data_IF_945888008717
#
_entry.id   IF_945888008717
#
_cell.length_a   1.000
_cell.length_b   1.000
_cell.length_c   1.000
_cell.angle_alpha   90.00
_cell.angle_beta   90.00
_cell.angle_gamma   90.00
#
_symmetry.space_group_name_H-M   'P 1'
#
loop_
_entity.id
_entity.type
_entity.pdbx_description
1 polymer ?
#
# COMPACT_ATOMS: atom_id res chain seq x y z
N UNK A 1 23.35 -25.61 50.82
CA UNK A 1 24.02 -25.96 49.75
C UNK A 1 22.64 -25.59 48.45
N UNK A 2 22.57 -24.22 48.55
CA UNK A 2 21.05 -24.62 47.01
C UNK A 2 22.06 -24.15 45.52
N UNK A 3 21.43 -25.15 44.88
CA UNK A 3 21.80 -25.00 43.79
C UNK A 3 21.93 -24.21 43.00
N UNK A 4 22.47 -23.25 42.08
CA UNK A 4 22.02 -21.59 41.21
C UNK A 4 21.16 -21.92 40.31
N UNK A 5 19.93 -21.45 40.25
CA UNK A 5 18.98 -21.67 39.46
C UNK A 5 19.72 -21.21 37.76
N UNK A 6 19.32 -22.12 36.88
CA UNK A 6 20.09 -21.49 35.66
C UNK A 6 19.49 -20.26 35.37
N UNK A 7 20.42 -19.27 34.55
CA UNK A 7 20.36 -17.99 34.88
C UNK A 7 19.55 -18.03 33.10
N UNK A 8 18.35 -17.86 32.96
CA UNK A 8 17.38 -17.94 31.88
C UNK A 8 18.09 -16.81 30.64
N UNK A 9 18.43 -17.76 29.78
CA UNK A 9 19.63 -17.64 29.14
C UNK A 9 18.76 -16.22 28.17
N UNK A 10 19.18 -14.95 28.37
CA UNK A 10 18.68 -13.95 27.26
C UNK A 10 18.57 -14.69 25.22
N UNK A 11 17.46 -14.99 25.72
CA UNK A 11 16.76 -15.46 23.79
C UNK A 11 16.88 -14.05 23.51
N UNK A 12 17.95 -14.32 22.67
CA UNK A 12 18.38 -13.20 21.79
C UNK A 12 17.32 -12.61 21.30
N UNK A 13 16.48 -11.94 21.06
CA UNK A 13 15.65 -11.39 20.42
C UNK A 13 15.05 -11.35 19.35
N UNK A 14 14.77 -12.13 18.53
CA UNK A 14 14.40 -12.92 16.92
C UNK A 14 14.23 -11.46 16.56
N UNK A 15 15.64 -11.19 15.38
CA UNK A 15 15.14 -10.13 14.81
C UNK A 15 14.50 -9.93 14.06
N UNK A 16 13.97 -8.74 14.04
CA UNK A 16 12.09 -8.14 13.93
C UNK A 16 12.07 -8.00 12.50
N UNK A 17 11.47 -7.99 11.78
CA UNK A 17 11.33 -7.70 10.16
C UNK A 17 12.28 -6.27 9.77
N UNK A 18 13.04 -6.73 9.27
CA UNK A 18 13.88 -5.79 8.50
C UNK A 18 13.74 -5.01 7.59
N UNK A 19 13.40 -3.99 7.37
CA UNK A 19 13.29 -3.05 6.35
C UNK A 19 13.26 -3.53 4.75
N UNK A 20 14.33 -4.27 4.51
CA UNK A 20 14.19 -5.53 3.45
C UNK A 20 12.75 -5.90 3.29
N UNK A 21 12.69 -6.60 4.65
CA UNK A 21 11.31 -7.89 4.26
C UNK A 21 9.97 -6.69 3.86
N UNK A 22 10.06 -5.44 4.59
CA UNK A 22 8.81 -4.49 4.13
C UNK A 22 9.19 -3.96 2.45
N UNK A 23 10.15 -3.72 2.06
CA UNK A 23 10.47 -3.14 0.93
C UNK A 23 9.81 -3.89 0.21
N UNK A 24 10.28 -5.50 0.36
CA UNK A 24 9.75 -6.51 -0.31
C UNK A 24 8.05 -6.72 -0.50
N UNK A 25 7.91 -6.44 0.73
CA UNK A 25 6.24 -6.65 0.76
C UNK A 25 5.50 -5.45 0.65
N UNK A 26 6.16 -4.20 0.49
CA UNK A 26 5.17 -3.08 -0.32
C UNK A 26 5.44 -3.33 -1.87
N UNK A 27 6.73 -3.72 -2.66
CA UNK A 27 6.49 -3.31 -3.68
C UNK A 27 5.80 -5.10 -4.04
N UNK A 28 5.81 -6.23 -3.72
CA UNK A 28 5.45 -6.77 -3.85
C UNK A 28 4.05 -7.18 -3.85
N UNK A 29 3.41 -6.02 -2.61
CA UNK A 29 2.19 -5.95 -2.78
C UNK A 29 1.76 -4.87 -3.77
N UNK A 30 2.10 -3.91 -4.26
CA UNK A 30 1.94 -3.03 -5.80
C UNK A 30 1.73 -3.72 -6.66
N UNK A 31 2.71 -4.70 -7.43
CA UNK A 31 3.33 -5.74 -8.18
C UNK A 31 1.87 -6.66 -8.29
N UNK A 32 1.21 -7.13 -7.13
CA UNK A 32 0.06 -7.62 -6.67
C UNK A 32 -1.11 -7.09 -7.24
N UNK A 33 -0.96 -6.14 -6.98
CA UNK A 33 -2.19 -5.42 -7.11
C UNK A 33 -2.16 -4.97 -8.81
N UNK A 34 -1.10 -4.20 -9.52
CA UNK A 34 -0.65 -4.40 -10.67
C UNK A 34 -1.45 -5.54 -11.49
N UNK A 35 -0.82 -6.89 -11.33
CA UNK A 35 -0.41 -8.19 -11.74
C UNK A 35 -2.09 -8.54 -11.92
N UNK A 36 -2.90 -8.50 -10.80
CA UNK A 36 -4.44 -8.50 -11.28
C UNK A 36 -4.89 -8.19 -11.87
N UNK A 37 -4.88 -6.48 -11.78
CA UNK A 37 -5.24 -5.69 -13.19
C UNK A 37 -4.64 -6.51 -14.69
N UNK A 38 -3.92 -6.55 -14.23
CA UNK A 38 -2.97 -6.99 -15.58
C UNK A 38 -3.66 -8.51 -15.97
N UNK A 39 -3.63 -9.23 -15.50
CA UNK A 39 -4.44 -10.91 -15.61
C UNK A 39 -5.91 -10.33 -16.05
N UNK A 40 -6.84 -9.78 -15.45
CA UNK A 40 -8.34 -9.58 -15.44
C UNK A 40 -8.80 -9.03 -17.01
N UNK A 41 -7.58 -7.85 -17.47
CA UNK A 41 -7.81 -7.38 -18.61
C UNK A 41 -7.33 -8.30 -19.65
N UNK A 42 -5.83 -8.90 -19.37
CA UNK A 42 -6.09 -10.12 -20.26
C UNK A 42 -6.56 -11.13 -20.87
N UNK A 43 -7.13 -11.25 -19.68
CA UNK A 43 -8.32 -12.28 -19.48
C UNK A 43 -9.66 -12.01 -20.59
N UNK A 44 -10.21 -10.80 -20.15
CA UNK A 44 -11.29 -10.41 -21.26
C UNK A 44 -11.01 -10.20 -22.46
N UNK A 45 -9.47 -9.72 -23.00
CA UNK A 45 -8.80 -9.27 -24.16
C UNK A 45 -9.07 -10.87 -25.25
N UNK A 46 -8.70 -11.85 -24.01
CA UNK A 46 -8.47 -13.17 -24.83
C UNK A 46 -10.00 -13.70 -25.11
N UNK A 47 -10.70 -13.37 -24.18
CA UNK A 47 -12.05 -13.87 -24.06
C UNK A 47 -13.21 -13.39 -25.60
N UNK A 48 -12.66 -12.20 -25.90
CA UNK A 48 -13.48 -11.36 -27.12
C UNK A 48 -12.82 -11.72 -28.35
N UNK A 49 -11.59 -12.20 -28.56
CA UNK A 49 -10.93 -12.55 -29.52
C UNK A 49 -10.11 -11.74 -29.64
N UNK A 50 -9.56 -10.56 -29.01
CA UNK A 50 -8.77 -9.36 -29.81
C UNK A 50 -7.26 -9.61 -29.69
N UNK A 51 -7.09 -10.98 -29.14
CA UNK A 51 -5.65 -11.19 -29.46
C UNK A 51 -6.26 -12.69 -30.28
N UNK A 52 -5.99 -12.28 -31.50
CA UNK A 52 -5.47 -13.12 -33.06
C UNK A 52 -4.98 -14.70 -32.62
N UNK A 53 -3.82 -14.81 -31.98
CA UNK A 53 -2.64 -15.86 -31.93
C UNK A 53 -3.24 -16.22 -30.70
N UNK A 54 -4.03 -17.25 -30.54
CA UNK A 54 -4.25 -18.25 -28.71
C UNK A 54 -2.63 -18.84 -28.47
N UNK A 55 -2.02 -19.15 -28.87
CA UNK A 55 -0.92 -18.67 -28.00
C UNK A 55 -0.42 -17.84 -27.24
N UNK A 56 -0.52 -16.59 -28.01
CA UNK A 56 -0.20 -15.14 -27.50
C UNK A 56 -0.72 -15.19 -26.39
N UNK A 57 -2.17 -15.62 -26.00
CA UNK A 57 -3.19 -15.23 -24.98
C UNK A 57 -2.86 -16.21 -23.80
N UNK A 58 -2.28 -17.50 -24.31
CA UNK A 58 -1.95 -18.22 -23.34
C UNK A 58 -0.98 -17.77 -22.43
N UNK A 59 0.48 -17.62 -23.29
CA UNK A 59 1.62 -17.38 -22.95
C UNK A 59 1.37 -15.32 -21.77
N UNK A 60 0.64 -14.75 -21.85
CA UNK A 60 0.13 -13.63 -21.73
C UNK A 60 -0.38 -14.10 -20.61
N UNK A 61 -1.35 -14.90 -20.13
CA UNK A 61 -1.81 -14.98 -19.02
C UNK A 61 -0.80 -15.67 -18.28
N UNK A 62 -0.37 -16.81 -18.83
CA UNK A 62 0.53 -17.46 -17.98
C UNK A 62 1.97 -16.79 -17.22
N UNK A 63 2.26 -15.77 -17.38
CA UNK A 63 3.09 -14.46 -17.48
C UNK A 63 2.28 -13.72 -16.15
N UNK A 64 1.22 -13.52 -16.78
CA UNK A 64 0.39 -12.97 -15.34
C UNK A 64 0.01 -13.57 -14.63
N UNK A 65 -0.46 -14.84 -14.53
CA UNK A 65 -0.70 -16.14 -13.70
C UNK A 65 0.38 -16.05 -12.50
N UNK A 66 1.63 -16.65 -13.07
CA UNK A 66 3.17 -16.47 -12.70
C UNK A 66 3.34 -15.36 -11.69
N UNK A 67 3.55 -14.01 -11.97
CA UNK A 67 3.56 -12.66 -11.56
C UNK A 67 2.85 -12.67 -10.45
N UNK A 68 1.22 -12.79 -10.24
CA UNK A 68 0.19 -13.00 -9.34
C UNK A 68 0.83 -13.95 -8.45
N UNK A 69 1.07 -15.01 -8.96
CA UNK A 69 1.29 -16.38 -7.70
C UNK A 69 3.10 -15.77 -6.87
N UNK A 70 3.87 -15.42 -7.67
CA UNK A 70 5.33 -15.26 -7.22
C UNK A 70 5.03 -14.05 -6.25
N UNK A 71 4.04 -12.91 -6.57
CA UNK A 71 3.80 -11.88 -5.55
C UNK A 71 2.78 -12.29 -4.04
N UNK A 72 1.94 -13.48 -4.52
CA UNK A 72 1.66 -13.80 -3.13
C UNK A 72 2.22 -14.55 -2.28
N UNK A 73 3.10 -14.96 -3.11
CA UNK A 73 4.20 -16.07 -2.73
C UNK A 73 4.92 -15.54 -1.72
N UNK A 74 5.87 -14.24 -1.72
CA UNK A 74 6.46 -13.18 -1.90
C UNK A 74 5.85 -12.46 -0.39
N UNK A 75 4.77 -11.48 -0.63
CA UNK A 75 3.76 -11.38 0.56
C UNK A 75 3.64 -12.64 1.82
N UNK A 76 3.35 -13.77 1.60
CA UNK A 76 2.72 -14.95 2.34
C UNK A 76 4.02 -15.26 3.36
N UNK A 77 5.68 -15.12 2.60
CA UNK A 77 6.82 -15.67 3.07
C UNK A 77 7.26 -14.32 4.15
N UNK A 78 6.87 -13.64 3.64
CA UNK A 78 7.06 -12.43 4.57
C UNK A 78 5.52 -12.57 6.22
N UNK A 79 4.97 -11.78 5.51
CA UNK A 79 3.82 -12.14 6.39
C UNK A 79 4.19 -13.14 7.40
N UNK A 80 4.49 -14.18 7.26
CA UNK A 80 4.83 -15.26 8.09
C UNK A 80 5.67 -14.87 9.18
N UNK A 81 7.16 -14.39 8.73
CA UNK A 81 8.12 -13.65 9.82
C UNK A 81 7.42 -12.17 10.39
N UNK A 82 6.20 -11.21 9.67
CA UNK A 82 5.80 -10.22 10.64
C UNK A 82 5.15 -10.68 11.37
N UNK A 83 4.41 -12.33 11.75
CA UNK A 83 3.43 -13.03 12.63
C UNK A 83 3.79 -13.09 13.70
N UNK A 84 5.00 -13.91 13.25
CA UNK A 84 5.78 -15.04 14.15
C UNK A 84 6.72 -14.96 15.97
N UNK A 85 6.27 -13.21 16.16
CA UNK A 85 6.42 -12.62 17.05
C UNK A 85 6.01 -12.57 18.65
N UNK A 86 6.00 -12.93 19.57
CA UNK A 86 5.43 -12.37 21.33
C UNK A 86 4.74 -11.45 21.08
N UNK A 87 3.76 -10.76 20.57
CA UNK A 87 3.49 -9.59 20.40
C UNK A 87 2.86 -8.60 22.09
N UNK A 88 3.12 -7.73 22.14
CA UNK A 88 2.57 -7.00 23.55
C UNK A 88 1.38 -6.65 23.25
N UNK A 89 0.37 -6.55 24.10
CA UNK A 89 -0.67 -5.75 23.42
C UNK A 89 -1.56 -4.69 22.80
N UNK A 90 -0.38 -3.63 23.14
CA UNK A 90 -0.04 -2.09 21.83
C UNK A 90 0.12 -2.98 21.02
N UNK A 91 0.95 -3.87 20.60
CA UNK A 91 1.65 -4.03 19.20
C UNK A 91 0.68 -4.71 18.14
N UNK A 92 0.09 -5.51 19.22
CA UNK A 92 -1.49 -6.47 18.69
C UNK A 92 -2.31 -5.21 18.05
N UNK A 93 -2.38 -4.25 18.44
CA UNK A 93 -3.63 -3.30 18.42
C UNK A 93 -3.10 -2.44 17.16
N UNK A 94 -2.10 -2.17 17.11
CA UNK A 94 -1.15 -1.55 15.85
C UNK A 94 -1.60 -2.20 14.24
N UNK A 95 -0.89 -3.66 15.28
CA UNK A 95 -0.70 -4.08 13.80
C UNK A 95 -2.85 -4.68 13.06
N UNK A 96 -3.90 -4.98 13.67
CA UNK A 96 -5.14 -4.77 13.61
C UNK A 96 -5.61 -3.47 12.99
N UNK A 97 -4.96 -2.15 13.50
CA UNK A 97 -5.23 -0.76 12.74
C UNK A 97 -4.44 -0.78 11.20
N UNK A 98 -3.45 -1.41 10.82
CA UNK A 98 -2.79 -1.32 9.66
C UNK A 98 -3.38 -2.51 9.00
N UNK A 99 -3.63 -3.55 9.54
CA UNK A 99 -4.45 -4.24 8.62
C UNK A 99 -6.04 -3.78 8.12
N UNK A 100 -6.53 -2.69 8.92
CA UNK A 100 -7.39 -2.99 9.10
C UNK A 100 -7.68 -1.41 7.61
N UNK A 101 -6.58 -0.93 8.16
CA UNK A 101 -6.38 0.49 6.78
C UNK A 101 -5.87 -0.01 5.29
N UNK A 102 -5.30 -0.97 5.58
CA UNK A 102 -5.02 -1.54 4.56
C UNK A 102 -6.31 -2.42 3.59
N UNK A 103 -7.16 -3.07 4.34
CA UNK A 103 -8.50 -3.50 3.96
C UNK A 103 -9.09 -2.52 3.61
N UNK A 104 -9.49 -1.55 4.18
CA UNK A 104 -10.10 -0.16 3.46
C UNK A 104 -9.64 0.35 2.25
N UNK A 105 -8.43 0.76 2.11
CA UNK A 105 -7.79 1.01 1.25
C UNK A 105 -8.20 -0.05 -0.16
N UNK A 106 -7.77 -1.26 -0.03
CA UNK A 106 -8.15 -2.64 -0.72
C UNK A 106 -9.55 -2.37 -1.36
N UNK A 107 -10.53 -2.04 -0.28
CA UNK A 107 -12.44 -2.27 -0.44
C UNK A 107 -12.06 -0.46 -1.62
N UNK A 108 -12.25 0.46 -1.20
CA UNK A 108 -11.62 1.46 -1.85
C UNK A 108 -11.17 1.34 -3.24
N UNK A 109 -9.99 1.40 -3.29
CA UNK A 109 -9.14 0.86 -4.61
C UNK A 109 -10.29 -0.01 -5.47
N UNK A 110 -10.75 -1.24 -4.87
CA UNK A 110 -11.80 -2.32 -5.60
C UNK A 110 -12.83 -1.21 -6.12
N UNK A 111 -13.56 -0.71 -5.57
CA UNK A 111 -15.20 0.32 -5.87
C UNK A 111 -14.48 1.00 -7.08
N UNK A 112 -13.65 1.60 -7.10
CA UNK A 112 -13.44 2.60 -8.06
C UNK A 112 -12.59 1.83 -9.67
N UNK A 113 -12.09 1.05 -8.86
CA UNK A 113 -11.50 0.23 -10.49
C UNK A 113 -13.10 -0.67 -10.90
N UNK A 114 -13.64 -1.17 -10.34
CA UNK A 114 -15.10 -1.51 -10.64
C UNK A 114 -15.84 -0.47 -11.55
N UNK A 115 -15.52 0.86 -11.20
CA UNK A 115 -16.76 1.95 -11.67
C UNK A 115 -15.74 2.41 -12.92
N UNK A 116 -14.86 1.87 -13.03
CA UNK A 116 -13.51 2.51 -14.50
C UNK A 116 -13.76 1.51 -15.60
N UNK A 117 -14.85 0.61 -15.68
CA UNK A 117 -14.64 -0.58 -16.66
C UNK A 117 -14.68 -0.52 -17.80
N UNK A 118 -15.55 0.89 -18.25
CA UNK A 118 -15.81 1.69 -19.33
C UNK A 118 -14.36 2.00 -20.07
N UNK A 119 -13.53 2.38 -19.68
CA UNK A 119 -11.83 3.01 -19.69
C UNK A 119 -11.34 2.61 -19.60
N UNK A 120 -9.60 2.86 -20.08
CA UNK A 120 -8.39 2.41 -20.13
C UNK A 120 -8.04 2.08 -18.50
N UNK A 121 -7.97 0.80 -18.24
CA UNK A 121 -7.50 0.36 -16.75
C UNK A 121 -6.18 0.56 -16.11
N UNK A 122 -4.90 1.22 -17.20
CA UNK A 122 -3.89 2.11 -16.65
C UNK A 122 -3.91 3.56 -16.47
N UNK A 123 -4.80 4.03 -16.98
CA UNK A 123 -5.58 5.59 -16.95
C UNK A 123 -5.98 5.41 -15.33
N UNK A 124 -5.14 6.30 -14.53
CA UNK A 124 -5.89 7.21 -13.39
C UNK A 124 -6.72 7.81 -13.74
N UNK A 125 -8.29 7.56 -14.07
CA UNK A 125 -9.58 8.08 -14.30
C UNK A 125 -9.97 9.21 -14.27
N UNK A 126 -9.21 10.10 -15.28
CA UNK A 126 -9.70 11.18 -15.59
C UNK A 126 -11.17 11.61 -15.51
N UNK A 127 -12.31 10.61 -16.05
CA UNK A 127 -13.43 10.30 -15.85
C UNK A 127 -14.04 10.50 -14.79
N UNK A 128 -15.31 10.98 -14.84
CA UNK A 128 -16.22 11.27 -14.00
C UNK A 128 -16.33 9.99 -12.85
N UNK A 129 -16.11 10.04 -11.44
CA UNK A 129 -16.81 8.66 -11.27
C UNK A 129 -17.80 8.99 -10.60
N UNK A 130 -18.41 7.63 -11.18
CA UNK A 130 -19.92 7.14 -10.73
C UNK A 130 -20.70 7.94 -9.34
N UNK A 131 -21.58 8.58 -9.35
CA UNK A 131 -21.97 9.04 -8.32
C UNK A 131 -21.87 8.23 -7.04
N UNK A 132 -22.51 7.13 -6.62
CA UNK A 132 -22.44 6.10 -5.54
C UNK A 132 -21.43 6.05 -5.26
N UNK A 133 -19.91 5.12 -6.35
CA UNK A 133 -18.49 5.19 -6.35
C UNK A 133 -18.13 6.81 -4.95
N UNK A 134 -18.54 7.77 -5.86
CA UNK A 134 -18.00 8.96 -5.22
C UNK A 134 -18.05 9.08 -3.30
N UNK A 135 -19.76 8.99 -3.35
CA UNK A 135 -20.33 9.15 -2.12
C UNK A 135 -19.44 8.23 -1.34
N UNK A 136 -19.66 7.04 -1.36
CA UNK A 136 -19.06 5.70 -0.36
C UNK A 136 -17.41 6.53 -0.23
N UNK A 137 -16.90 6.74 -0.93
CA UNK A 137 -15.21 7.25 -1.25
C UNK A 137 -15.49 8.36 -0.44
N UNK A 138 -16.15 9.73 -0.85
CA UNK A 138 -16.08 10.26 0.65
C UNK A 138 -16.81 10.51 1.94
N UNK A 139 -17.73 9.26 2.23
CA UNK A 139 -17.97 8.98 3.62
C UNK A 139 -16.94 8.05 4.26
N UNK A 140 -15.97 7.16 3.64
CA UNK A 140 -15.15 6.69 4.21
C UNK A 140 -13.85 7.33 4.34
N UNK A 141 -13.75 8.04 3.36
CA UNK A 141 -12.58 9.56 3.74
C UNK A 141 -13.12 10.48 4.82
N UNK A 142 -14.06 10.62 4.67
CA UNK A 142 -14.64 11.70 5.80
C UNK A 142 -14.85 11.05 7.78
N UNK A 143 -14.78 9.65 7.91
CA UNK A 143 -15.42 9.42 8.67
C UNK A 143 -14.52 7.79 9.31
N UNK A 144 -14.39 6.99 8.54
CA UNK A 144 -13.27 5.77 8.53
C UNK A 144 -11.95 6.83 8.59
N UNK A 145 -11.40 7.03 8.18
CA UNK A 145 -9.98 7.60 8.00
C UNK A 145 -9.66 8.57 9.39
N UNK A 146 -10.04 9.39 9.70
CA UNK A 146 -9.77 10.69 10.70
C UNK A 146 -10.52 9.40 11.98
N UNK A 147 -11.22 8.52 11.62
CA UNK A 147 -11.89 7.48 13.26
C UNK A 147 -10.33 6.53 13.04
N UNK A 148 -10.19 5.93 12.27
CA UNK A 148 -8.66 5.13 12.34
C UNK A 148 -7.52 5.71 12.70
N UNK A 149 -6.88 7.17 11.91
CA UNK A 149 -6.53 8.35 12.38
C UNK A 149 -6.17 8.59 13.81
N UNK A 150 -7.52 8.86 14.99
CA UNK A 150 -7.23 9.34 15.70
C UNK A 150 -7.46 8.01 16.73
N UNK A 151 -7.94 6.80 16.66
CA UNK A 151 -7.59 5.89 17.55
C UNK A 151 -6.48 4.98 17.78
N UNK A 152 -5.39 5.70 16.27
CA UNK A 152 -3.87 5.17 16.17
C UNK A 152 -3.15 5.77 17.00
N UNK A 153 -3.06 7.26 17.04
CA UNK A 153 -3.13 8.32 18.02
C UNK A 153 -2.83 8.07 19.51
N UNK A 154 -3.72 7.70 19.70
CA UNK A 154 -4.22 7.27 21.02
C UNK A 154 -3.61 6.18 21.67
N UNK A 155 -3.21 5.09 20.82
CA UNK A 155 -2.37 3.86 20.86
C UNK A 155 -1.08 3.43 20.91
N UNK A 156 -0.69 4.63 20.06
CA UNK A 156 0.98 4.92 20.30
C UNK A 156 1.89 4.89 21.21
N UNK A 157 3.03 4.63 21.48
CA UNK A 157 3.92 4.93 22.21
C UNK A 157 4.95 6.10 21.58
N UNK A 158 5.79 6.63 22.18
CA UNK A 158 6.61 8.09 22.00
C UNK A 158 7.43 7.40 21.18
N UNK A 159 8.16 6.37 21.06
CA UNK A 159 8.89 6.08 19.63
C UNK A 159 8.35 6.08 17.98
N UNK A 160 7.26 5.34 18.46
CA UNK A 160 6.27 5.32 17.45
C UNK A 160 5.54 6.35 16.72
N UNK A 161 5.35 7.79 17.60
CA UNK A 161 4.75 8.94 17.23
C UNK A 161 6.18 9.54 16.87
N UNK A 162 7.03 9.45 17.57
CA UNK A 162 8.11 10.32 16.73
C UNK A 162 8.25 9.95 15.20
N UNK A 163 8.22 8.61 14.70
CA UNK A 163 8.59 8.04 14.09
C UNK A 163 7.44 8.61 12.77
N UNK A 164 6.12 8.57 13.13
CA UNK A 164 4.69 9.14 12.69
C UNK A 164 5.04 10.54 12.12
N UNK A 165 5.48 11.70 13.24
CA UNK A 165 5.85 13.13 13.04
C UNK A 165 6.92 13.05 11.90
N UNK A 166 7.84 12.41 12.06
CA UNK A 166 8.99 12.11 11.00
C UNK A 166 8.57 12.59 9.27
N UNK A 167 7.83 11.00 9.60
CA UNK A 167 6.91 10.52 8.15
C UNK A 167 6.22 11.75 7.41
N UNK A 168 5.37 12.38 8.65
CA UNK A 168 4.23 13.90 8.51
C UNK A 168 4.86 14.79 7.61
N UNK A 169 5.60 15.30 8.54
CA UNK A 169 6.86 16.31 8.39
C UNK A 169 7.71 16.11 6.84
N UNK A 170 7.87 14.92 6.48
CA UNK A 170 8.51 14.51 5.28
C UNK A 170 8.13 14.64 4.00
N UNK A 171 6.69 14.25 4.07
CA UNK A 171 5.56 14.42 3.83
C UNK A 171 5.14 15.71 3.43
N UNK A 172 4.99 16.43 4.22
CA UNK A 172 4.22 18.03 4.16
C UNK A 172 5.84 18.67 3.13
N UNK A 173 6.50 18.43 3.45
CA UNK A 173 7.88 19.29 2.55
C UNK A 173 7.79 18.67 1.28
N UNK A 174 7.66 17.24 0.99
CA UNK A 174 7.53 16.41 -0.34
C UNK A 174 6.64 17.44 -1.07
N UNK A 175 5.41 17.44 -0.80
CA UNK A 175 3.88 18.32 -1.35
C UNK A 175 4.57 19.68 -1.45
N UNK A 176 4.78 20.77 -0.47
CA UNK A 176 5.36 21.95 -0.67
C UNK A 176 6.38 22.24 -1.70
N UNK A 177 7.27 20.68 -2.35
CA UNK A 177 8.10 21.38 -3.16
C UNK A 177 7.14 20.85 -4.75
N UNK A 178 6.48 19.32 -4.75
CA UNK A 178 6.25 18.65 -5.75
C UNK A 178 4.96 19.85 -6.39
N UNK A 179 4.04 20.24 -5.39
CA UNK A 179 2.63 20.85 -6.01
C UNK A 179 3.15 22.17 -6.79
N UNK A 180 3.98 23.31 -6.06
CA UNK A 180 4.22 24.18 -6.20
C UNK A 180 4.88 24.27 -7.98
N UNK A 181 6.18 23.17 -7.80
CA UNK A 181 7.14 22.98 -9.12
C UNK A 181 6.57 22.43 -10.35
N UNK A 182 5.46 21.16 -10.11
CA UNK A 182 4.62 21.10 -11.10
C UNK A 182 3.95 22.14 -11.69
N UNK A 183 2.84 22.68 -10.66
CA UNK A 183 1.94 23.98 -11.55
C UNK A 183 3.00 25.15 -11.91
N UNK A 184 3.80 25.22 -11.78
CA UNK A 184 5.23 26.13 -12.53
C UNK A 184 5.67 25.51 -13.95
N UNK A 185 6.15 24.51 -13.53
CA UNK A 185 6.65 23.73 -14.88
C UNK A 185 5.45 23.52 -16.48
N UNK A 186 4.06 23.34 -15.41
CA UNK A 186 3.03 23.42 -16.41
C UNK A 186 2.80 24.80 -16.99
N UNK A 187 2.53 25.91 -16.44
CA UNK A 187 2.66 27.12 -16.57
C UNK A 187 3.84 27.60 -17.68
N UNK A 188 4.60 27.12 -17.75
CA UNK A 188 6.21 27.29 -18.43
C UNK A 188 6.13 26.34 -19.96
N UNK A 189 5.21 24.99 -19.92
CA UNK A 189 4.97 24.12 -21.02
C UNK A 189 6.12 23.36 -20.81
N UNK A 190 6.56 23.25 -19.76
CA UNK A 190 7.23 22.01 -19.47
C UNK A 190 7.10 20.81 -19.30
N UNK A 191 5.52 20.57 -18.60
CA UNK A 191 4.79 19.19 -18.34
C UNK A 191 3.03 19.68 -18.23
N UNK A 192 2.87 18.34 -18.49
CA UNK A 192 1.30 18.43 -18.43
C UNK A 192 0.56 19.14 -17.30
N UNK A 193 -0.68 19.22 -16.89
CA UNK A 193 -1.77 20.08 -16.24
C UNK A 193 -1.06 18.38 -15.15
N UNK A 194 -1.23 19.45 -13.80
CA UNK A 194 -1.14 19.17 -12.67
C UNK A 194 -2.05 17.98 -12.22
N UNK A 195 -2.14 16.39 -12.42
CA UNK A 195 -2.87 15.35 -11.66
C UNK A 195 -3.07 15.42 -10.14
N UNK A 196 -4.22 15.76 -9.23
CA UNK A 196 -4.16 15.79 -8.15
C UNK A 196 -4.34 14.42 -7.38
N UNK A 197 -4.80 13.85 -8.02
CA UNK A 197 -4.65 12.20 -7.29
C UNK A 197 -3.48 11.40 -7.47
N UNK A 198 -2.63 12.02 -8.10
CA UNK A 198 -1.30 11.71 -8.21
C UNK A 198 -0.25 12.06 -7.75
N UNK A 199 -0.47 13.47 -6.68
CA UNK A 199 -0.17 14.15 -6.21
C UNK A 199 0.19 13.51 -4.89
N UNK A 200 -1.54 13.61 -4.53
CA UNK A 200 -1.77 12.68 -3.56
C UNK A 200 -1.30 11.08 -3.27
N UNK A 201 -1.20 10.93 -4.03
CA UNK A 201 -0.37 9.03 -3.78
C UNK A 201 1.10 9.02 -3.75
N UNK A 202 1.41 10.11 -4.88
CA UNK A 202 3.19 10.55 -3.94
C UNK A 202 3.31 11.16 -2.74
N UNK A 203 2.47 11.94 -2.27
CA UNK A 203 2.80 12.83 -1.01
C UNK A 203 2.37 11.20 0.51
N UNK A 204 1.48 10.62 0.12
CA UNK A 204 1.28 9.62 0.46
C UNK A 204 2.01 8.37 0.87
N UNK A 205 3.23 7.88 -0.57
CA UNK A 205 4.30 7.01 -0.56
C UNK A 205 4.87 7.51 0.13
N UNK A 206 5.49 8.93 -0.10
CA UNK A 206 6.70 9.66 0.82
C UNK A 206 6.50 9.49 2.36
N UNK A 207 5.21 9.38 2.95
CA UNK A 207 4.99 9.65 3.87
C UNK A 207 5.03 8.24 4.70
N UNK A 208 4.50 6.98 3.87
CA UNK A 208 4.68 5.70 4.04
C UNK A 208 5.57 4.82 4.26
N UNK A 209 6.41 5.29 3.27
CA UNK A 209 8.36 5.33 3.10
C UNK A 209 8.61 5.78 4.31
N UNK A 210 9.07 6.55 4.68
CA UNK A 210 9.50 7.88 5.84
C UNK A 210 9.14 6.81 7.35
N UNK A 211 8.00 6.53 7.23
CA UNK A 211 7.49 6.05 8.41
C UNK A 211 8.04 4.70 8.69
N UNK A 212 7.91 4.08 7.61
CA UNK A 212 8.38 2.74 7.30
C UNK A 212 10.00 2.62 8.20
N UNK A 213 10.20 3.61 7.51
CA UNK A 213 12.03 3.25 7.88
C UNK A 213 12.19 4.04 9.04
N UNK A 214 11.72 4.82 9.39
CA UNK A 214 12.02 5.14 11.46
C UNK A 214 11.53 4.56 11.99
N UNK A 215 10.36 3.44 11.56
CA UNK A 215 9.76 2.40 12.80
C UNK A 215 10.69 1.44 12.92
N UNK A 216 11.09 1.10 11.52
CA UNK A 216 12.06 -0.57 11.84
C UNK A 216 13.40 -0.46 11.80
N UNK A 217 14.15 0.99 11.66
CA UNK A 217 15.29 1.69 12.46
C UNK A 217 15.88 1.27 13.96
#
# INVERSE_FOLDING_TARGET
MTSPEPLDTFREPTDGPSFRDIAVAAIAGLALLFGIGLLAGLAVAASEGAIRNPARAATGLAIAVLLVAGCGWALWRVGRKLTGGIMSPRQRTARRMVILSMAIGAVLGAALQISALDGDPLAISTGPVPPFAALVTIAVFLTAVPAVSWRWWRSIDEHEALSYKDGALVAVYAYSAIAPTWWMAWRGGFLPEPHYMATFLIVMAVWAAVWGLRRFS
#
